data_IF_824782716480
#
_entry.id   IF_824782716480
#
_cell.length_a   1.000
_cell.length_b   1.000
_cell.length_c   1.000
_cell.angle_alpha   90.00
_cell.angle_beta   90.00
_cell.angle_gamma   90.00
#
_symmetry.space_group_name_H-M   'P 1'
#
loop_
_entity.id
_entity.type
_entity.pdbx_description
1 polymer ?
#
# COMPACT_ATOMS: atom_id res chain seq x y z
N UNK A 1 2.39 -8.73 19.39
CA UNK A 1 1.93 -9.80 18.31
C UNK A 1 2.51 -8.73 17.17
N UNK A 2 2.05 -7.73 16.73
CA UNK A 2 2.18 -7.40 15.45
C UNK A 2 3.61 -6.63 14.78
N UNK A 3 4.47 -6.26 16.14
CA UNK A 3 5.55 -6.06 16.16
C UNK A 3 6.76 -7.74 16.28
N UNK A 4 6.14 -8.50 16.07
CA UNK A 4 6.92 -9.70 15.86
C UNK A 4 6.56 -10.22 14.34
N UNK A 5 5.69 -9.89 13.61
CA UNK A 5 5.18 -10.39 12.55
C UNK A 5 6.18 -9.42 11.33
N UNK A 6 6.13 -8.59 11.74
CA UNK A 6 7.25 -7.24 10.55
C UNK A 6 8.67 -7.92 10.43
N UNK A 7 9.32 -8.96 11.48
CA UNK A 7 10.57 -8.93 11.55
C UNK A 7 11.01 -10.34 10.60
N UNK A 8 10.18 -11.18 9.97
CA UNK A 8 10.08 -12.39 9.09
C UNK A 8 10.25 -11.76 7.98
N UNK A 9 11.13 -11.64 6.98
CA UNK A 9 11.27 -11.62 5.66
C UNK A 9 9.96 -12.56 5.02
N UNK A 10 9.22 -11.63 4.28
CA UNK A 10 8.19 -12.53 3.23
C UNK A 10 6.69 -12.46 3.91
N UNK A 11 6.42 -11.22 4.10
CA UNK A 11 4.94 -10.65 4.14
C UNK A 11 5.36 -10.10 2.80
N UNK A 12 4.88 -10.64 1.52
CA UNK A 12 4.92 -10.02 0.06
C UNK A 12 3.52 -9.04 0.37
N UNK A 13 3.69 -7.62 1.04
CA UNK A 13 2.93 -6.72 1.04
C UNK A 13 2.42 -6.50 -0.12
N UNK A 14 1.53 -7.26 -0.88
CA UNK A 14 1.37 -6.90 -2.28
C UNK A 14 -0.13 -5.46 -2.16
N UNK A 15 -0.17 -4.67 -3.14
CA UNK A 15 -0.95 -3.85 -3.14
C UNK A 15 -2.67 -4.05 -2.97
N UNK A 16 -2.89 -5.69 -3.13
CA UNK A 16 -4.36 -5.88 -2.57
C UNK A 16 -4.18 -5.64 -0.93
N UNK A 17 -3.35 -6.28 -0.80
CA UNK A 17 -2.96 -6.47 0.92
C UNK A 17 -3.03 -5.55 1.76
N UNK A 18 -2.36 -4.27 1.38
CA UNK A 18 -2.12 -2.82 1.67
C UNK A 18 -3.45 -2.07 1.13
N UNK A 19 -4.10 -2.54 0.16
CA UNK A 19 -5.48 -1.57 -0.09
C UNK A 19 -6.55 -1.95 0.62
N UNK A 20 -6.68 -3.34 0.42
CA UNK A 20 -7.70 -3.91 1.28
C UNK A 20 -7.77 -4.19 2.79
N UNK A 21 -6.45 -4.50 3.16
CA UNK A 21 -6.36 -4.24 4.80
C UNK A 21 -5.55 -3.58 5.65
N UNK A 22 -4.23 -3.29 5.61
CA UNK A 22 -3.38 -2.15 6.42
C UNK A 22 -3.87 -0.78 5.72
N UNK A 23 -3.88 -0.32 4.69
CA UNK A 23 -4.75 1.25 4.76
C UNK A 23 -5.98 1.43 5.56
N UNK A 24 -6.70 0.71 5.52
CA UNK A 24 -7.94 1.04 6.17
C UNK A 24 -7.77 1.02 7.36
N UNK A 25 -7.16 -0.13 8.25
CA UNK A 25 -7.01 -0.41 9.47
C UNK A 25 -5.94 1.06 10.00
N UNK A 26 -4.91 0.72 9.38
CA UNK A 26 -4.16 2.22 9.61
C UNK A 26 -4.66 3.78 9.73
N UNK A 27 -5.52 3.95 8.85
CA UNK A 27 -6.50 5.53 8.69
C UNK A 27 -7.57 5.38 9.80
N UNK A 28 -8.06 4.39 10.35
CA UNK A 28 -9.07 3.76 10.84
C UNK A 28 -8.48 4.44 12.57
N UNK A 29 -7.22 3.76 12.71
CA UNK A 29 -6.16 4.16 14.21
C UNK A 29 -5.69 5.30 14.00
N UNK A 30 -5.26 6.31 12.99
CA UNK A 30 -4.36 7.23 13.27
C UNK A 30 -5.13 8.85 13.61
N UNK A 31 -6.89 8.12 13.66
CA UNK A 31 -7.49 9.28 14.21
C UNK A 31 -7.68 9.14 15.59
N UNK A 32 -7.33 8.35 16.52
CA UNK A 32 -7.61 8.01 17.98
C UNK A 32 -7.11 9.20 18.71
N UNK A 33 -7.73 9.73 19.83
CA UNK A 33 -7.57 10.43 20.89
C UNK A 33 -6.51 10.27 21.31
N UNK A 34 -5.79 9.09 21.73
CA UNK A 34 -5.07 8.47 22.25
C UNK A 34 -3.81 8.62 21.63
N UNK A 35 -3.36 9.33 20.70
CA UNK A 35 -2.20 9.50 19.77
C UNK A 35 -1.36 10.97 20.50
N UNK A 36 -0.14 10.97 20.45
CA UNK A 36 0.82 12.20 20.45
C UNK A 36 1.17 12.15 18.74
N UNK A 37 1.95 13.50 18.60
CA UNK A 37 2.06 14.00 17.10
C UNK A 37 3.13 13.12 16.62
N UNK A 38 4.28 12.61 17.43
CA UNK A 38 5.09 11.54 16.68
C UNK A 38 4.25 10.40 16.38
N UNK A 39 3.61 9.40 17.23
CA UNK A 39 3.06 8.35 16.57
C UNK A 39 2.07 8.87 15.47
N UNK A 40 1.42 9.92 15.44
CA UNK A 40 0.36 10.38 14.01
C UNK A 40 1.39 10.21 13.27
N UNK A 41 2.43 11.05 12.98
CA UNK A 41 3.29 11.16 12.29
C UNK A 41 4.11 10.08 11.71
N UNK A 42 4.13 8.92 12.81
CA UNK A 42 5.01 7.47 12.11
C UNK A 42 3.24 6.52 11.63
N UNK A 43 2.27 6.83 11.82
CA UNK A 43 1.30 6.42 11.26
C UNK A 43 0.94 7.15 9.58
N UNK A 44 1.32 8.10 9.62
CA UNK A 44 1.05 9.19 8.17
C UNK A 44 1.76 9.17 7.52
N UNK A 45 3.85 8.66 7.78
CA UNK A 45 4.77 8.03 6.85
C UNK A 45 4.67 6.79 6.53
N UNK A 46 3.40 5.80 7.24
CA UNK A 46 3.41 4.60 6.96
C UNK A 46 2.40 4.15 5.75
N UNK A 47 1.22 5.00 6.02
CA UNK A 47 -0.20 5.15 5.02
C UNK A 47 0.53 5.68 3.60
N UNK A 48 0.94 6.64 3.64
CA UNK A 48 1.58 7.40 2.64
C UNK A 48 1.99 6.28 1.62
N UNK A 49 3.63 5.63 2.79
CA UNK A 49 4.42 4.37 1.83
C UNK A 49 3.28 3.50 1.33
N UNK A 50 2.70 2.95 1.87
CA UNK A 50 1.31 1.63 1.53
C UNK A 50 0.90 2.05 0.24
N UNK A 51 0.09 3.83 0.28
CA UNK A 51 -0.44 4.07 -0.60
C UNK A 51 0.38 4.07 -2.14
N UNK A 52 1.62 5.13 -2.01
CA UNK A 52 2.17 4.52 -3.43
C UNK A 52 3.23 3.67 -3.53
N UNK A 53 3.17 2.24 -2.65
CA UNK A 53 3.28 0.90 -3.40
C UNK A 53 2.00 0.83 -4.22
N UNK A 54 0.96 0.97 -3.62
CA UNK A 54 -0.49 0.37 -4.33
C UNK A 54 -0.86 1.13 -5.70
N UNK A 55 -0.53 2.70 -5.44
CA UNK A 55 -0.52 3.40 -6.46
C UNK A 55 0.52 2.78 -7.26
N UNK A 56 1.99 2.30 -7.49
CA UNK A 56 3.03 2.02 -8.40
C UNK A 56 2.84 1.07 -9.03
N UNK A 57 2.06 -0.59 -7.73
CA UNK A 57 2.14 -1.57 -8.48
C UNK A 57 0.42 -1.53 -9.52
N UNK A 58 -0.38 -0.93 -9.06
CA UNK A 58 -1.90 -0.45 -9.92
C UNK A 58 -1.12 -0.09 -10.92
N UNK A 59 -0.38 1.29 -11.41
CA UNK A 59 0.24 2.27 -13.12
C UNK A 59 0.76 1.43 -13.54
N UNK A 60 1.80 0.10 -12.85
CA UNK A 60 2.56 -0.48 -13.80
C UNK A 60 1.85 -1.88 -14.14
N UNK A 61 0.87 -2.51 -13.49
CA UNK A 61 -0.50 -3.31 -14.05
C UNK A 61 -1.20 -3.03 -15.49
N UNK A 62 -1.86 -1.56 -15.11
CA UNK A 62 -2.28 -0.64 -16.48
C UNK A 62 -1.37 -0.80 -17.69
N UNK A 63 0.09 0.07 -17.10
CA UNK A 63 0.53 0.08 -18.47
C UNK A 63 0.96 -0.85 -19.01
N UNK A 64 0.78 -2.25 -18.67
CA UNK A 64 1.59 -3.56 -19.63
C UNK A 64 0.42 -4.01 -20.38
N UNK A 65 -1.40 -3.78 -19.37
CA UNK A 65 -2.29 -4.26 -20.63
C UNK A 65 -2.40 -3.17 -21.76
N UNK A 66 -2.00 -1.55 -21.81
CA UNK A 66 -2.12 -0.57 -22.71
C UNK A 66 -1.11 -1.07 -23.76
N UNK A 67 -0.20 -1.43 -23.46
CA UNK A 67 0.71 -1.97 -24.34
C UNK A 67 0.58 -3.31 -25.19
N UNK A 68 0.19 -3.67 -24.49
CA UNK A 68 -0.40 -5.03 -24.82
C UNK A 68 -2.11 -5.33 -26.20
N UNK A 69 -2.75 -4.06 -26.10
CA UNK A 69 -3.47 -4.01 -26.98
C UNK A 69 -3.27 -3.18 -27.93
N UNK A 70 -2.46 -2.16 -27.96
CA UNK A 70 -1.71 -1.54 -28.79
C UNK A 70 -0.92 -2.09 -29.91
N UNK A 71 -0.42 -3.45 -29.59
CA UNK A 71 0.48 -4.41 -30.25
C UNK A 71 -0.27 -5.47 -30.81
N UNK A 72 -2.11 -5.03 -30.67
CA UNK A 72 -3.30 -6.10 -31.26
C UNK A 72 -3.89 -5.67 -32.86
N UNK A 73 -3.38 -4.48 -32.94
CA UNK A 73 -3.90 -3.65 -33.66
C UNK A 73 -3.37 -2.69 -34.97
N UNK A 74 -1.55 -3.49 -34.77
CA UNK A 74 -0.96 -2.86 -36.09
C UNK A 74 -0.20 -4.44 -36.56
N UNK A 75 -1.17 -5.00 -36.70
CA UNK A 75 -0.59 -6.52 -37.28
C UNK A 75 -1.87 -6.96 -38.55
#
# INVERSE_FOLDING_TARGET
IFKICFASKKLELTKETCAKYCLPFLISNCIESSLNGRQFDSFMSLIKDMLHRVETEQRQRLQQFADSDEKIDSG
#
